data_IF_796599184245
#
_entry.id   IF_796599184245
#
_cell.length_a   1.000
_cell.length_b   1.000
_cell.length_c   1.000
_cell.angle_alpha   90.00
_cell.angle_beta   90.00
_cell.angle_gamma   90.00
#
_symmetry.space_group_name_H-M   'P 1'
#
loop_
_entity.id
_entity.type
_entity.pdbx_description
1 polymer ?
#
# COMPACT_ATOMS: atom_id res chain seq x y z
N UNK A 1 -25.30 -8.47 7.24
CA UNK A 1 -26.39 -9.83 6.68
C UNK A 1 -25.35 -10.82 7.35
N UNK A 2 -24.09 -10.59 7.33
CA UNK A 2 -23.32 -12.11 8.41
C UNK A 2 -23.84 -12.47 9.05
N UNK A 3 -24.73 -11.65 10.17
CA UNK A 3 -25.49 -12.15 11.57
C UNK A 3 -26.88 -12.18 11.01
N UNK A 4 -27.57 -11.61 10.00
CA UNK A 4 -28.95 -12.08 9.72
C UNK A 4 -28.98 -13.25 8.74
N UNK A 5 -27.79 -14.07 8.18
CA UNK A 5 -27.85 -15.30 7.64
C UNK A 5 -26.86 -16.12 8.23
N UNK A 6 -25.87 -15.99 9.73
CA UNK A 6 -25.05 -16.36 10.49
C UNK A 6 -23.80 -16.60 9.26
N UNK A 7 -23.81 -16.44 8.29
CA UNK A 7 -22.29 -16.45 6.82
C UNK A 7 -21.34 -15.72 8.09
N UNK A 8 -19.96 -16.80 7.47
CA UNK A 8 -18.40 -16.42 7.61
C UNK A 8 -17.93 -15.72 6.39
N UNK A 9 -16.88 -15.31 7.34
CA UNK A 9 -15.95 -15.21 5.66
C UNK A 9 -15.30 -16.53 5.28
N UNK A 10 -15.63 -16.51 4.27
CA UNK A 10 -15.08 -17.51 3.64
C UNK A 10 -16.12 -18.43 2.84
N UNK A 11 -17.40 -18.09 3.68
CA UNK A 11 -18.59 -19.10 3.06
C UNK A 11 -19.21 -18.81 1.53
N UNK A 12 -19.69 -19.79 0.97
CA UNK A 12 -20.25 -19.79 -0.42
C UNK A 12 -21.69 -19.60 -0.36
N UNK A 13 -22.43 -18.51 -0.58
CA UNK A 13 -23.75 -17.97 -1.16
C UNK A 13 -23.89 -18.08 -2.90
N UNK A 14 -25.17 -18.52 -2.59
CA UNK A 14 -25.89 -18.17 -4.26
C UNK A 14 -26.71 -17.13 -4.16
N UNK A 15 -25.74 -15.77 -5.03
CA UNK A 15 -26.12 -14.45 -4.89
C UNK A 15 -27.40 -14.19 -6.25
N UNK A 16 -28.64 -13.93 -6.36
CA UNK A 16 -29.26 -13.45 -7.07
C UNK A 16 -30.06 -12.06 -7.04
N UNK A 17 -29.14 -11.05 -8.22
CA UNK A 17 -29.36 -9.94 -8.54
C UNK A 17 -30.66 -9.97 -9.53
N UNK A 18 -32.08 -9.45 -9.79
CA UNK A 18 -32.26 -8.92 -10.61
C UNK A 18 -32.75 -10.40 -11.61
N UNK A 19 -32.89 -11.20 -10.44
CA UNK A 19 -33.18 -12.58 -11.70
C UNK A 19 -32.17 -13.44 -12.42
N UNK A 20 -31.01 -12.97 -12.10
CA UNK A 20 -29.56 -13.48 -12.48
C UNK A 20 -28.84 -14.28 -11.12
N UNK A 21 -28.59 -15.37 -11.05
CA UNK A 21 -27.78 -16.42 -10.24
C UNK A 21 -26.69 -16.38 -10.44
N UNK A 22 -25.41 -16.49 -9.10
CA UNK A 22 -24.10 -16.34 -9.27
C UNK A 22 -24.05 -16.74 -7.86
N UNK A 23 -23.11 -17.79 -8.34
CA UNK A 23 -22.16 -18.42 -6.45
C UNK A 23 -20.97 -17.82 -6.45
N UNK A 24 -21.33 -16.90 -4.95
CA UNK A 24 -19.90 -16.23 -4.32
C UNK A 24 -19.58 -16.12 -3.40
N UNK A 25 -18.29 -15.89 -2.65
CA UNK A 25 -18.02 -16.03 -1.83
C UNK A 25 -17.85 -14.89 -0.77
N UNK A 26 -17.93 -14.81 0.25
CA UNK A 26 -18.46 -13.89 1.38
C UNK A 26 -17.18 -13.73 1.70
N UNK A 27 -17.07 -12.17 1.92
CA UNK A 27 -16.00 -11.39 2.63
C UNK A 27 -16.48 -10.15 3.89
N UNK A 28 -16.11 -10.37 4.86
CA UNK A 28 -16.86 -9.11 5.94
C UNK A 28 -15.92 -7.80 5.78
N UNK A 29 -16.33 -6.70 5.73
CA UNK A 29 -15.92 -5.45 5.45
C UNK A 29 -15.94 -4.55 6.99
N UNK A 30 -15.89 -3.79 7.50
CA UNK A 30 -16.26 -3.02 8.03
C UNK A 30 -16.71 -1.50 7.55
N UNK A 31 -16.29 -1.27 6.04
CA UNK A 31 -16.25 0.00 5.74
C UNK A 31 -17.80 0.38 4.68
N UNK A 32 -18.34 -1.17 5.32
CA UNK A 32 -19.75 -0.75 4.73
C UNK A 32 -20.90 -0.39 5.44
N UNK A 33 -22.25 0.22 5.05
CA UNK A 33 -23.26 0.21 5.75
C UNK A 33 -24.09 -1.51 5.53
N UNK A 34 -24.49 -1.09 7.46
CA UNK A 34 -25.62 -2.53 7.44
C UNK A 34 -26.81 -2.35 6.51
N UNK A 35 -26.77 -3.77 6.30
CA UNK A 35 -27.96 -3.86 4.91
C UNK A 35 -27.36 -4.30 3.74
N UNK A 36 -25.84 -3.83 3.21
CA UNK A 36 -25.82 -3.21 1.84
C UNK A 36 -24.28 -4.56 1.69
N UNK A 37 -24.42 -4.49 0.37
CA UNK A 37 -23.16 -5.56 0.08
C UNK A 37 -22.82 -5.15 -1.28
N UNK A 38 -21.23 -5.15 -1.25
CA UNK A 38 -20.61 -4.62 -2.54
C UNK A 38 -19.66 -5.76 -3.31
N UNK A 39 -20.03 -6.11 -4.58
CA UNK A 39 -19.55 -6.34 -5.95
C UNK A 39 -18.55 -6.19 -6.65
N UNK A 40 -17.15 -5.79 -6.73
CA UNK A 40 -16.86 -5.33 -7.69
C UNK A 40 -16.41 -5.92 -9.02
N UNK A 41 -16.82 -4.95 -9.92
CA UNK A 41 -17.29 -5.22 -11.65
C UNK A 41 -15.95 -5.49 -12.10
N UNK A 42 -15.54 -6.13 -13.16
CA UNK A 42 -14.08 -6.14 -13.63
C UNK A 42 -13.64 -7.44 -13.59
N UNK A 43 -13.99 -8.31 -12.53
CA UNK A 43 -13.24 -9.76 -12.36
C UNK A 43 -14.02 -10.75 -13.18
N UNK A 44 -13.96 -12.11 -13.04
CA UNK A 44 -14.16 -12.90 -13.84
C UNK A 44 -14.19 -13.25 -15.33
N UNK A 45 -12.98 -12.58 -15.91
CA UNK A 45 -12.23 -12.44 -16.92
C UNK A 45 -12.13 -13.92 -17.40
N UNK A 46 -12.90 -14.12 -18.55
CA UNK A 46 -12.45 -15.17 -19.73
C UNK A 46 -11.35 -14.84 -20.65
N UNK A 47 -11.29 -13.60 -20.82
CA UNK A 47 -10.10 -13.35 -21.80
C UNK A 47 -9.22 -12.62 -21.23
N UNK A 48 -7.96 -13.00 -20.42
CA UNK A 48 -7.05 -12.38 -19.83
C UNK A 48 -5.30 -12.83 -19.76
N UNK A 49 -4.59 -12.11 -19.05
CA UNK A 49 -3.21 -12.68 -18.66
C UNK A 49 -4.18 -13.86 -17.66
N UNK A 50 -2.72 -15.05 -17.94
CA UNK A 50 -2.50 -15.84 -16.54
C UNK A 50 -3.06 -15.56 -15.60
N UNK A 51 -2.31 -14.97 -14.84
CA UNK A 51 -2.63 -13.95 -13.37
C UNK A 51 -4.39 -13.41 -12.83
N UNK A 52 -4.90 -13.49 -14.12
CA UNK A 52 -6.41 -12.52 -13.87
C UNK A 52 -7.34 -13.64 -14.62
N UNK A 53 -7.49 -14.56 -15.38
CA UNK A 53 -8.17 -15.35 -15.54
C UNK A 53 -9.04 -16.00 -15.00
N UNK A 54 -10.46 -15.56 -15.11
CA UNK A 54 -11.07 -16.34 -14.16
C UNK A 54 -11.57 -16.29 -13.04
N UNK A 55 -10.47 -15.42 -12.16
CA UNK A 55 -10.04 -14.61 -11.09
C UNK A 55 -11.59 -14.06 -10.50
N UNK A 56 -12.02 -14.20 -9.44
CA UNK A 56 -13.45 -13.46 -9.14
C UNK A 56 -14.97 -13.91 -9.74
N UNK A 57 -15.78 -13.22 -9.54
CA UNK A 57 -16.95 -13.25 -10.58
C UNK A 57 -16.87 -12.17 -11.78
N UNK A 58 -17.64 -12.56 -12.25
CA UNK A 58 -18.34 -11.58 -13.21
C UNK A 58 -19.62 -11.20 -12.95
N UNK A 59 -19.31 -9.44 -12.08
CA UNK A 59 -20.79 -8.80 -12.16
C UNK A 59 -21.33 -8.02 -13.10
N UNK A 60 -20.63 -7.92 -14.26
CA UNK A 60 -21.29 -7.01 -15.33
C UNK A 60 -22.62 -7.62 -16.10
N UNK A 61 -23.09 -8.85 -15.71
CA UNK A 61 -24.84 -9.55 -16.35
C UNK A 61 -25.47 -8.49 -14.97
N UNK A 62 -25.31 -8.31 -14.01
CA UNK A 62 -26.92 -7.86 -12.75
C UNK A 62 -26.29 -5.95 -13.14
N UNK A 63 -25.96 -5.34 -13.73
CA UNK A 63 -25.57 -3.92 -14.47
C UNK A 63 -27.07 -3.74 -15.17
N UNK A 64 -27.86 -2.74 -14.69
CA UNK A 64 -28.66 -2.24 -15.38
C UNK A 64 -28.56 -1.24 -16.33
N UNK A 65 -29.07 -0.84 -17.04
CA UNK A 65 -29.31 0.49 -18.12
C UNK A 65 -30.48 1.51 -17.90
N UNK A 66 -30.65 2.50 -17.21
CA UNK A 66 -31.86 3.36 -17.21
C UNK A 66 -31.26 4.66 -17.76
N UNK A 67 -32.36 5.38 -18.88
CA UNK A 67 -32.25 6.00 -19.43
C UNK A 67 -30.72 6.55 -20.43
N UNK A 68 -30.10 5.30 -20.47
CA UNK A 68 -29.03 5.17 -21.30
C UNK A 68 -27.65 5.15 -20.49
N UNK A 69 -27.28 5.21 -19.14
CA UNK A 69 -26.85 5.12 -17.91
C UNK A 69 -26.88 3.97 -17.27
N UNK A 70 -25.41 3.55 -17.32
CA UNK A 70 -25.34 2.22 -16.17
C UNK A 70 -25.68 2.42 -14.86
N UNK A 71 -26.78 1.78 -14.34
CA UNK A 71 -26.86 1.50 -13.01
C UNK A 71 -26.00 0.74 -11.61
N UNK A 72 -25.25 1.18 -11.14
CA UNK A 72 -24.47 0.07 -10.15
C UNK A 72 -24.79 -0.31 -9.03
N UNK A 73 -26.38 -0.45 -8.93
CA UNK A 73 -27.08 -0.91 -7.63
C UNK A 73 -28.49 -1.64 -7.53
N UNK A 74 -28.38 -2.58 -7.24
CA UNK A 74 -30.02 -3.10 -6.98
C UNK A 74 -30.70 -3.25 -5.61
N UNK A 75 -31.87 -2.85 -5.40
CA UNK A 75 -32.65 -3.08 -4.42
C UNK A 75 -33.03 -4.97 -4.63
N UNK A 76 -33.00 -5.07 -5.60
CA UNK A 76 -33.97 -6.73 -5.86
C UNK A 76 -32.44 -7.85 -5.55
N UNK A 77 -32.28 -7.92 -4.48
CA UNK A 77 -31.21 -8.90 -4.48
C UNK A 77 -31.23 -9.86 -3.37
N UNK A 78 -31.26 -11.23 -3.47
CA UNK A 78 -31.50 -12.75 -2.78
C UNK A 78 -30.27 -12.75 -2.82
N UNK A 79 -29.92 -13.50 -1.29
CA UNK A 79 -28.73 -14.45 -0.94
C UNK A 79 -29.46 -15.48 -0.36
N UNK A 80 -28.49 -17.00 -0.80
CA UNK A 80 -29.36 -18.00 -0.28
C UNK A 80 -28.48 -18.46 0.95
N UNK A 81 -28.66 -19.54 1.54
CA UNK A 81 -27.68 -19.73 2.87
C UNK A 81 -26.55 -20.50 2.57
N UNK A 82 -25.43 -20.73 3.34
CA UNK A 82 -24.65 -20.80 2.92
C UNK A 82 -24.34 -22.00 2.41
N UNK A 83 -23.90 -22.41 1.15
CA UNK A 83 -23.71 -24.03 -0.08
C UNK A 83 -22.59 -24.23 0.28
N UNK A 84 -21.33 -23.64 0.59
CA UNK A 84 -19.88 -24.27 0.94
C UNK A 84 -19.33 -23.47 1.39
N UNK A 85 -17.43 -23.52 1.20
CA UNK A 85 -16.70 -22.97 1.49
C UNK A 85 -15.56 -22.91 0.30
N UNK A 86 -15.36 -21.29 0.52
CA UNK A 86 -13.89 -20.78 -0.69
C UNK A 86 -12.82 -21.28 0.32
N UNK A 87 -11.90 -22.52 0.03
CA UNK A 87 -10.56 -22.97 0.19
C UNK A 87 -9.36 -21.65 0.13
N UNK A 88 -9.98 -20.98 -0.69
CA UNK A 88 -8.05 -19.97 -1.57
C UNK A 88 -8.37 -18.29 -1.55
N UNK A 89 -8.99 -18.15 -0.41
CA UNK A 89 -8.91 -16.63 -0.64
C UNK A 89 -7.52 -16.13 -0.49
N UNK A 90 -7.59 -15.18 -1.16
CA UNK A 90 -5.77 -14.04 -1.52
C UNK A 90 -6.60 -12.95 -0.84
N UNK A 91 -5.19 -11.98 0.16
CA UNK A 91 -5.83 -10.91 0.64
C UNK A 91 -4.01 -11.01 0.43
N UNK A 92 -4.14 -9.72 0.20
CA UNK A 92 -2.59 -8.68 0.58
C UNK A 92 -2.20 -8.44 1.76
N UNK A 93 -3.57 -7.81 2.54
CA UNK A 93 -3.44 -7.13 3.52
C UNK A 93 -4.58 -7.78 4.12
N UNK A 94 -4.55 -8.10 5.61
CA UNK A 94 -6.06 -8.06 6.59
C UNK A 94 -5.86 -6.58 7.05
N UNK A 95 -7.22 -6.06 6.64
CA UNK A 95 -7.45 -4.20 6.98
C UNK A 95 -8.04 -4.70 8.31
N UNK A 96 -7.20 -4.03 9.29
CA UNK A 96 -8.28 -3.97 11.13
C UNK A 96 -8.70 -2.71 11.14
N UNK A 97 -9.28 -2.76 12.07
CA UNK A 97 -10.78 -1.76 12.53
C UNK A 97 -9.70 -1.13 13.62
N UNK A 98 -9.88 0.32 13.47
CA UNK A 98 -8.98 1.21 14.79
C UNK A 98 -10.28 1.60 15.82
N UNK A 99 -9.97 1.75 16.59
CA UNK A 99 -11.21 2.08 17.87
C UNK A 99 -11.67 1.20 18.72
N UNK A 100 -11.54 -0.04 17.90
CA UNK A 100 -12.43 -1.17 18.81
C UNK A 100 -11.48 -1.99 19.26
N UNK A 101 -10.27 -1.96 19.51
CA UNK A 101 -9.04 -2.58 20.70
C UNK A 101 -8.24 -0.89 21.32
N UNK A 102 -8.27 -0.63 21.99
CA UNK A 102 -7.84 0.37 22.74
C UNK A 102 -7.55 0.18 24.52
N UNK A 103 -6.63 0.79 24.59
CA UNK A 103 -7.13 1.61 26.06
C UNK A 103 -7.18 3.04 26.46
N UNK A 104 -8.21 3.13 27.13
CA UNK A 104 -8.77 4.14 27.49
C UNK A 104 -7.99 5.13 28.00
N UNK A 105 -7.71 6.48 27.04
CA UNK A 105 -6.29 7.15 27.26
C UNK A 105 -6.63 7.52 28.99
N UNK A 106 -7.76 7.81 29.79
CA UNK A 106 -7.70 8.88 30.63
C UNK A 106 -7.57 7.72 31.85
N UNK A 107 -8.48 6.82 31.60
CA UNK A 107 -8.27 5.04 32.65
C UNK A 107 -7.35 4.02 32.70
N UNK A 108 -6.91 4.26 31.57
CA UNK A 108 -5.73 3.39 30.97
C UNK A 108 -6.15 1.77 31.57
N UNK A 109 -7.34 1.79 31.46
CA UNK A 109 -8.33 0.04 31.33
C UNK A 109 -8.48 -0.30 29.86
N UNK A 110 -8.39 -1.58 29.54
CA UNK A 110 -8.62 -1.87 28.59
C UNK A 110 -10.22 -1.76 27.94
N UNK A 111 -10.66 -1.21 26.44
CA UNK A 111 -11.30 -1.25 26.41
C UNK A 111 -11.87 -1.97 25.84
N UNK A 112 -13.37 -3.40 26.64
CA UNK A 112 -13.48 -4.40 26.48
C UNK A 112 -14.51 -4.33 25.06
N UNK A 113 -14.03 -4.50 23.94
CA UNK A 113 -14.82 -4.73 22.82
C UNK A 113 -15.61 -5.91 23.17
N UNK A 114 -17.22 -6.07 22.79
CA UNK A 114 -17.70 -7.06 22.91
C UNK A 114 -17.56 -8.08 21.50
N UNK A 115 -16.85 -9.27 21.32
CA UNK A 115 -16.66 -10.23 20.98
C UNK A 115 -17.78 -10.11 19.64
N UNK A 116 -18.83 -9.70 20.21
CA UNK A 116 -19.77 -10.07 19.13
C UNK A 116 -19.99 -8.66 18.30
N UNK A 117 -19.42 -7.71 18.44
CA UNK A 117 -19.09 -6.98 18.05
C UNK A 117 -17.90 -6.31 16.74
N UNK A 118 -17.57 -7.05 17.10
CA UNK A 118 -15.81 -7.17 16.49
C UNK A 118 -15.24 -8.53 15.85
N UNK A 119 -16.71 -8.90 14.59
CA UNK A 119 -15.79 -10.27 14.55
C UNK A 119 -14.50 -10.54 13.85
N UNK A 120 -14.26 -10.00 13.40
CA UNK A 120 -12.46 -10.27 12.75
C UNK A 120 -11.49 -10.05 14.13
N UNK A 121 -11.87 -9.66 15.18
CA UNK A 121 -11.25 -10.30 16.16
C UNK A 121 -10.84 -11.30 16.52
N UNK A 122 -11.53 -12.52 16.07
CA UNK A 122 -11.38 -13.95 16.15
C UNK A 122 -10.26 -14.08 15.44
N UNK A 123 -10.28 -13.69 13.73
CA UNK A 123 -9.44 -14.27 12.73
C UNK A 123 -7.75 -14.06 13.44
N UNK A 124 -7.60 -14.36 14.46
CA UNK A 124 -6.10 -14.08 15.28
C UNK A 124 -5.41 -12.28 15.25
N UNK A 125 -6.50 -11.61 14.93
CA UNK A 125 -5.82 -10.26 15.10
C UNK A 125 -5.36 -9.94 16.60
N UNK A 126 -4.19 -9.48 16.85
CA UNK A 126 -3.73 -9.12 17.78
C UNK A 126 -3.90 -7.26 17.75
N UNK A 127 -5.16 -6.44 17.97
CA UNK A 127 -4.65 -5.11 18.81
C UNK A 127 -3.70 -4.68 19.02
N UNK A 128 -3.12 -3.65 18.64
CA UNK A 128 -2.12 -2.77 19.41
C UNK A 128 -3.15 -2.40 20.63
N UNK A 129 -2.25 -2.48 21.66
CA UNK A 129 -2.84 -2.20 22.98
C UNK A 129 -2.16 -1.01 23.08
N UNK A 130 -1.19 -0.34 22.47
CA UNK A 130 -0.41 0.75 22.81
C UNK A 130 -0.76 1.46 21.63
N UNK A 131 -1.13 2.68 21.55
CA UNK A 131 -1.53 3.48 19.96
C UNK A 131 -0.42 3.85 19.65
N UNK A 132 -0.16 3.57 18.30
CA UNK A 132 1.04 3.85 17.65
C UNK A 132 0.85 5.23 16.20
N UNK A 133 1.97 5.48 16.12
CA UNK A 133 1.70 6.68 15.02
C UNK A 133 1.87 6.14 13.98
N UNK A 134 0.65 5.55 13.38
CA UNK A 134 0.63 4.53 11.92
C UNK A 134 -0.59 5.54 11.22
N UNK A 135 -1.40 6.17 11.81
CA UNK A 135 -2.32 7.16 11.19
C UNK A 135 -2.97 7.80 12.24
N UNK A 136 -2.86 9.08 11.44
CA UNK A 136 -2.96 10.60 12.54
C UNK A 136 -4.41 10.87 11.62
N UNK A 137 -5.53 11.43 12.59
CA UNK A 137 -6.93 12.30 12.09
C UNK A 137 -7.51 12.57 13.27
N UNK A 138 -8.52 14.18 12.89
CA UNK A 138 -9.15 14.57 13.83
C UNK A 138 -10.56 15.13 13.45
N UNK A 139 -10.96 16.05 14.08
CA UNK A 139 -12.15 16.86 13.37
C UNK A 139 -11.01 18.03 13.02
N UNK A 140 -12.32 18.64 12.25
CA UNK A 140 -11.94 20.01 11.82
C UNK A 140 -12.28 21.01 13.14
N UNK A 141 -13.18 20.85 14.44
CA UNK A 141 -13.28 21.96 15.30
C UNK A 141 -12.09 21.46 15.91
N UNK A 142 -11.48 20.28 16.01
CA UNK A 142 -10.41 20.12 16.91
C UNK A 142 -8.69 20.20 16.22
N UNK A 143 -8.97 20.97 15.40
CA UNK A 143 -7.18 20.92 14.52
C UNK A 143 -6.73 21.58 15.18
N UNK A 144 -6.69 22.68 16.00
CA UNK A 144 -5.76 23.56 16.79
C UNK A 144 -5.10 23.25 18.38
N UNK A 145 -5.83 22.25 18.60
CA UNK A 145 -5.61 21.39 19.39
C UNK A 145 -4.61 20.34 18.95
N UNK A 146 -5.07 19.48 18.43
CA UNK A 146 -4.32 18.59 17.32
C UNK A 146 -3.18 18.88 16.67
N UNK A 147 -2.77 19.82 16.57
CA UNK A 147 -1.15 20.78 15.73
C UNK A 147 -0.79 20.90 17.10
N UNK A 148 -1.32 21.11 18.12
CA UNK A 148 -1.15 21.27 19.40
C UNK A 148 0.01 19.98 19.93
N UNK A 149 -1.05 19.13 20.13
CA UNK A 149 -0.59 17.40 20.23
C UNK A 149 0.40 17.25 19.61
N UNK A 150 0.64 17.05 17.97
CA UNK A 150 1.31 16.78 17.67
C UNK A 150 2.38 17.32 17.72
N UNK A 151 2.89 18.67 17.57
CA UNK A 151 4.05 19.73 18.22
C UNK A 151 4.66 19.04 19.28
N UNK A 152 3.97 18.63 20.56
CA UNK A 152 4.35 18.60 22.12
C UNK A 152 5.12 16.60 21.67
N UNK A 153 3.84 15.82 21.23
CA UNK A 153 4.10 14.88 20.55
C UNK A 153 5.80 14.23 19.98
N UNK A 154 6.26 15.43 19.17
CA UNK A 154 7.14 14.61 18.52
C UNK A 154 8.47 15.92 18.96
N UNK A 155 8.26 16.89 19.75
CA UNK A 155 9.89 17.61 21.18
C UNK A 155 9.89 15.81 21.76
N UNK A 156 8.89 15.87 22.18
CA UNK A 156 9.19 14.10 23.10
C UNK A 156 10.43 13.13 22.38
N UNK A 157 9.20 12.81 20.98
CA UNK A 157 10.58 11.74 20.44
C UNK A 157 11.86 12.24 20.00
N UNK A 158 11.59 13.39 19.95
CA UNK A 158 12.90 14.42 18.95
C UNK A 158 13.91 13.88 20.67
N UNK A 159 13.50 14.13 21.66
CA UNK A 159 14.62 14.23 23.31
C UNK A 159 14.62 13.01 23.01
N UNK A 160 13.58 11.90 22.82
CA UNK A 160 14.43 10.58 23.02
C UNK A 160 15.44 9.81 21.83
N UNK A 161 15.05 10.39 21.01
CA UNK A 161 16.14 10.08 19.85
C UNK A 161 17.47 11.08 20.11
N UNK A 162 17.75 11.56 20.94
CA UNK A 162 19.06 12.38 21.43
C UNK A 162 19.96 11.04 22.40
N UNK A 163 18.94 9.89 22.82
CA UNK A 163 19.74 9.14 23.53
C UNK A 163 19.98 7.81 23.02
N UNK A 164 19.76 8.12 21.81
CA UNK A 164 20.57 6.73 20.86
C UNK A 164 22.09 6.49 21.07
N UNK A 165 22.66 5.36 20.82
CA UNK A 165 23.75 4.69 20.67
C UNK A 165 24.33 5.07 19.41
N UNK A 166 23.61 5.07 18.40
CA UNK A 166 23.95 5.31 17.01
C UNK A 166 24.02 6.69 16.35
N UNK A 167 24.85 7.24 15.64
CA UNK A 167 24.80 8.52 15.11
C UNK A 167 23.85 8.38 14.16
N UNK A 168 22.62 9.34 14.05
CA UNK A 168 21.68 10.14 13.37
C UNK A 168 22.11 10.46 11.54
N UNK A 169 22.49 9.55 10.94
CA UNK A 169 22.63 9.50 9.43
C UNK A 169 22.16 11.13 8.80
N UNK A 170 20.78 11.44 9.27
CA UNK A 170 19.72 12.48 9.01
C UNK A 170 20.67 13.48 8.77
N UNK A 171 21.76 14.13 9.46
CA UNK A 171 22.67 14.97 8.33
C UNK A 171 23.50 14.98 7.68
N UNK A 172 23.70 13.62 7.18
CA UNK A 172 24.36 13.25 5.66
C UNK A 172 23.64 14.08 4.78
N UNK A 173 22.61 14.21 4.89
CA UNK A 173 21.82 14.34 3.57
C UNK A 173 21.05 15.73 3.02
N UNK A 174 22.10 16.47 4.02
CA UNK A 174 22.01 17.97 3.81
C UNK A 174 21.90 19.10 2.75
N UNK A 175 23.04 18.23 1.97
CA UNK A 175 23.83 19.27 1.03
C UNK A 175 23.25 18.19 -0.29
N UNK A 176 23.32 19.01 -1.53
CA UNK A 176 22.36 18.48 -2.86
C UNK A 176 20.99 18.53 -2.81
N UNK A 177 20.84 17.29 -3.55
CA UNK A 177 19.69 16.73 -3.78
C UNK A 177 18.88 15.71 -2.50
N UNK A 178 17.70 15.64 -1.74
CA UNK A 178 17.27 14.95 -0.95
C UNK A 178 15.78 14.71 -1.42
N UNK A 179 15.79 13.60 -1.64
CA UNK A 179 14.63 13.01 -2.44
C UNK A 179 13.68 12.59 -1.39
N UNK A 180 12.24 12.79 -1.11
CA UNK A 180 11.13 12.83 -0.29
C UNK A 180 9.95 12.93 -1.22
N UNK A 181 9.40 12.50 -0.55
CA UNK A 181 7.58 12.08 -0.68
C UNK A 181 6.62 12.52 0.37
N UNK A 182 5.35 13.41 -0.50
CA UNK A 182 4.45 13.84 0.85
C UNK A 182 3.09 13.11 0.27
N UNK A 183 2.42 12.48 1.27
CA UNK A 183 1.04 11.45 0.31
C UNK A 183 0.09 12.86 1.48
N UNK A 184 -1.16 13.26 1.04
CA UNK A 184 -1.96 13.79 1.79
C UNK A 184 -3.31 12.64 2.14
N UNK A 185 -3.58 12.40 3.09
CA UNK A 185 -4.37 12.07 3.22
C UNK A 185 -6.15 12.25 3.07
N UNK A 186 -6.05 13.25 2.96
CA UNK A 186 -7.53 14.16 2.82
C UNK A 186 -8.00 14.25 0.91
N UNK A 187 -6.44 14.01 0.40
CA UNK A 187 -6.99 14.15 -1.05
C UNK A 187 -7.08 12.68 -1.61
N UNK A 188 -6.23 11.49 -0.87
CA UNK A 188 -6.49 10.17 -1.12
C UNK A 188 -7.97 9.55 -0.93
N UNK A 189 -8.28 9.05 -2.54
CA UNK A 189 -9.42 8.30 -2.15
C UNK A 189 -9.62 7.12 -2.17
N UNK A 190 -8.08 6.03 -2.44
CA UNK A 190 -7.76 5.06 -2.32
C UNK A 190 -7.92 3.61 -3.80
N UNK A 191 -7.82 4.44 -4.90
CA UNK A 191 -8.18 4.29 -6.05
C UNK A 191 -7.20 3.00 -6.68
N UNK A 192 -6.21 2.84 -5.98
CA UNK A 192 -5.12 2.12 -6.72
C UNK A 192 -4.23 2.28 -8.00
N UNK A 193 -4.82 3.21 -8.90
CA UNK A 193 -4.19 3.65 -9.75
C UNK A 193 -2.69 4.37 -9.41
N UNK A 194 -2.26 4.19 -8.29
CA UNK A 194 -0.40 4.49 -7.98
C UNK A 194 0.11 3.21 -7.82
N UNK A 195 -0.85 2.52 -7.28
CA UNK A 195 -0.22 0.74 -7.26
C UNK A 195 0.41 0.39 -8.68
N UNK A 196 -0.99 0.29 -9.72
CA UNK A 196 -0.93 -0.14 -10.94
C UNK A 196 0.21 1.02 -11.48
N UNK A 197 0.42 2.45 -11.43
CA UNK A 197 1.46 2.91 -12.37
C UNK A 197 2.64 2.74 -11.58
N UNK A 198 2.70 1.67 -10.52
CA UNK A 198 4.72 1.50 -9.82
C UNK A 198 4.43 0.23 -10.39
N UNK A 199 3.41 -0.74 -10.48
CA UNK A 199 3.92 -1.79 -11.02
C UNK A 199 4.32 -1.86 -12.46
N UNK A 200 3.46 -0.94 -13.61
CA UNK A 200 3.89 -1.05 -14.62
C UNK A 200 5.61 -0.35 -15.11
N UNK A 201 5.78 1.09 -13.97
CA UNK A 201 7.01 1.72 -14.43
C UNK A 201 8.38 0.86 -14.36
N UNK A 202 7.98 -0.08 -12.75
CA UNK A 202 9.05 -0.39 -12.45
C UNK A 202 9.01 -2.11 -12.42
N UNK A 203 8.31 -2.65 -13.62
CA UNK A 203 8.44 -3.78 -14.57
C UNK A 203 8.00 -4.62 -12.60
N UNK A 204 7.54 -4.70 -12.02
CA UNK A 204 7.37 -5.26 -11.04
C UNK A 204 6.42 -5.99 -11.64
N UNK A 205 6.71 -7.55 -10.70
CA UNK A 205 5.85 -9.18 -11.46
C UNK A 205 4.51 -8.91 -10.84
N UNK A 206 3.34 -9.03 -12.00
CA UNK A 206 2.12 -9.41 -11.37
C UNK A 206 1.85 -10.98 -10.91
N UNK A 207 1.69 -11.27 -9.92
CA UNK A 207 2.21 -12.89 -9.17
C UNK A 207 0.66 -13.70 -9.05
N UNK A 208 -0.33 -12.95 -9.14
CA UNK A 208 -1.98 -13.33 -9.36
C UNK A 208 -2.21 -14.04 -7.52
N UNK A 209 -3.61 -14.67 -7.52
CA UNK A 209 -4.04 -14.95 -6.30
C UNK A 209 -3.33 -15.97 -5.64
N UNK A 210 -2.75 -16.88 -6.93
CA UNK A 210 -2.57 -18.43 -6.10
C UNK A 210 -0.98 -17.81 -5.60
N UNK A 211 -0.42 -17.19 -5.75
CA UNK A 211 0.71 -16.73 -5.00
C UNK A 211 0.59 -15.91 -4.00
N UNK A 212 -0.12 -14.71 -4.13
CA UNK A 212 -0.89 -13.94 -3.35
C UNK A 212 -1.49 -14.64 -1.70
N UNK A 213 -2.25 -15.64 -1.85
CA UNK A 213 -2.36 -16.59 -1.04
C UNK A 213 -1.25 -17.24 -0.28
N UNK A 214 -0.23 -17.61 -0.89
CA UNK A 214 0.88 -17.50 -0.31
C UNK A 214 1.80 -17.12 0.38
N UNK A 215 1.38 -15.89 0.46
CA UNK A 215 1.86 -14.08 1.10
C UNK A 215 3.07 -13.75 0.11
N UNK A 216 2.93 -14.40 -1.10
CA UNK A 216 4.30 -14.40 -2.43
C UNK A 216 4.08 -12.84 -3.00
N UNK A 217 2.98 -12.00 -2.30
CA UNK A 217 2.67 -10.39 -2.95
C UNK A 217 4.30 -9.88 -3.52
N UNK A 218 4.26 -9.43 -4.71
CA UNK A 218 5.36 -8.54 -5.48
C UNK A 218 4.82 -7.09 -5.52
N UNK A 219 3.69 -6.65 -5.05
CA UNK A 219 3.54 -4.95 -5.13
C UNK A 219 4.37 -4.29 -4.23
N UNK A 220 4.96 -3.33 -4.87
CA UNK A 220 5.69 -2.39 -3.62
C UNK A 220 5.36 -1.19 -3.42
N UNK A 221 3.84 -0.90 -3.27
CA UNK A 221 2.90 -0.11 -3.01
C UNK A 221 1.96 -0.75 -2.74
N UNK A 222 1.61 -0.58 -1.58
CA UNK A 222 -0.20 -1.09 -0.91
C UNK A 222 -0.76 0.13 -0.82
N UNK A 223 -1.81 -0.25 -0.66
CA UNK A 223 -2.96 0.67 0.11
C UNK A 223 -3.62 0.32 1.21
N UNK A 224 -3.03 0.80 2.44
CA UNK A 224 -3.55 0.30 3.82
C UNK A 224 -5.02 1.39 4.00
N UNK A 225 -5.95 0.28 4.77
CA UNK A 225 -7.11 0.67 4.92
C UNK A 225 -7.29 0.52 6.28
N UNK A 226 -7.78 2.02 7.58
CA UNK A 226 -7.83 1.92 8.75
C UNK A 226 -8.96 2.29 9.19
N UNK A 227 -9.92 1.44 9.66
CA UNK A 227 -11.82 1.69 9.61
C UNK A 227 -11.71 1.95 11.02
N UNK A 228 -12.51 3.21 11.53
CA UNK A 228 -13.13 3.86 12.48
C UNK A 228 -14.39 4.38 12.55
N UNK A 229 -15.03 4.88 13.39
CA UNK A 229 -16.23 5.26 13.88
C UNK A 229 -16.95 3.90 14.46
N UNK A 230 -18.43 4.17 14.28
CA UNK A 230 -19.39 3.10 15.21
C UNK A 230 -19.75 2.18 13.81
N UNK A 231 -20.20 0.94 14.24
CA UNK A 231 -20.81 -0.54 13.16
C UNK A 231 -21.54 0.18 12.22
N UNK A 232 -22.72 1.13 12.59
CA UNK A 232 -23.90 2.09 12.18
C UNK A 232 -23.12 2.83 11.54
N UNK A 233 -22.05 3.74 11.69
CA UNK A 233 -21.58 4.97 11.10
C UNK A 233 -19.94 4.51 10.76
N UNK A 234 -19.79 3.81 9.59
CA UNK A 234 -18.09 3.45 9.47
C UNK A 234 -17.71 4.59 8.47
N UNK A 235 -16.20 4.50 9.08
CA UNK A 235 -15.47 5.57 7.94
C UNK A 235 -14.29 4.77 8.14
N UNK A 236 -13.59 5.55 6.66
CA UNK A 236 -12.07 4.75 6.63
C UNK A 236 -11.00 5.44 6.08
N UNK A 237 -9.75 5.46 6.63
CA UNK A 237 -8.46 6.20 6.21
C UNK A 237 -8.07 5.28 5.04
N UNK A 238 -7.69 6.00 4.03
CA UNK A 238 -6.48 5.10 3.01
C UNK A 238 -5.30 5.49 2.92
N UNK A 239 -4.58 4.72 3.31
CA UNK A 239 -3.23 4.96 3.35
C UNK A 239 -1.97 4.25 2.45
N UNK A 240 -1.70 5.23 1.64
CA UNK A 240 -0.48 4.17 0.38
C UNK A 240 0.54 4.07 1.42
N UNK A 241 1.06 3.11 1.58
CA UNK A 241 2.23 2.46 1.95
C UNK A 241 3.50 2.01 0.94
N UNK A 242 4.48 2.88 0.34
CA UNK A 242 5.60 2.60 -0.19
C UNK A 242 6.87 2.33 0.76
N UNK A 243 8.18 2.11 -0.29
CA UNK A 243 9.41 1.88 1.03
C UNK A 243 9.56 3.36 1.56
N UNK A 244 9.74 3.81 2.65
CA UNK A 244 9.67 5.24 3.47
C UNK A 244 10.85 6.24 3.24
N UNK A 245 11.94 5.46 2.50
CA UNK A 245 13.30 5.51 1.93
C UNK A 245 14.00 6.57 3.27
N UNK A 246 13.96 5.37 4.20
CA UNK A 246 14.56 6.29 5.99
C UNK A 246 15.98 6.69 5.76
N UNK A 247 16.71 7.74 6.73
CA UNK A 247 17.87 8.04 6.49
C UNK A 247 18.52 7.15 7.29
N UNK A 248 17.98 6.99 8.74
CA UNK A 248 17.97 5.58 9.97
C UNK A 248 17.59 4.66 9.30
N UNK A 249 18.27 3.75 8.09
CA UNK A 249 17.27 2.66 7.35
C UNK A 249 17.82 1.09 8.41
N UNK A 250 16.71 0.58 9.25
CA UNK A 250 17.13 -0.46 9.87
C UNK A 250 17.16 -1.88 8.97
N UNK A 251 17.27 -1.39 7.64
CA UNK A 251 16.96 -2.82 6.69
C UNK A 251 18.47 -2.28 6.24
N UNK A 252 19.26 -1.58 6.24
CA UNK A 252 20.61 -1.29 5.90
C UNK A 252 21.54 -2.04 6.85
N UNK A 253 21.67 -2.32 8.33
CA UNK A 253 22.09 -2.29 9.06
C UNK A 253 22.19 -3.88 9.05
N UNK A 254 21.34 -4.65 8.85
CA UNK A 254 21.05 -6.30 8.77
C UNK A 254 21.29 -6.95 7.38
N UNK A 255 22.03 -5.68 6.58
CA UNK A 255 21.86 -6.64 4.97
C UNK A 255 23.88 -6.98 5.47
N UNK A 256 24.12 -8.30 4.94
CA UNK A 256 24.81 -9.21 5.58
C UNK A 256 26.27 -8.66 4.30
N UNK A 257 25.79 -8.63 3.31
CA UNK A 257 26.07 -7.75 1.70
C UNK A 257 26.27 -6.69 1.14
N UNK A 258 25.52 -5.67 1.95
CA UNK A 258 25.55 -4.25 2.10
C UNK A 258 24.59 -4.13 0.70
N UNK A 259 23.72 -5.32 0.09
CA UNK A 259 22.73 -4.73 -1.21
C UNK A 259 22.06 -3.64 -0.76
N UNK A 260 21.75 -3.52 0.45
CA UNK A 260 20.68 -2.52 0.53
C UNK A 260 21.58 -1.18 1.13
N UNK A 261 21.66 -0.24 0.74
CA UNK A 261 22.63 0.83 0.29
C UNK A 261 21.78 2.23 0.06
N UNK A 262 22.33 3.52 0.89
CA UNK A 262 21.79 5.21 0.48
C UNK A 262 22.65 5.28 -0.65
N UNK A 263 21.78 5.83 -1.18
CA UNK A 263 22.60 7.21 -2.45
C UNK A 263 23.53 8.48 -1.34
N UNK A 264 23.72 9.55 -2.42
CA UNK A 264 24.17 10.37 -1.63
C UNK A 264 22.85 11.56 -1.90
N UNK A 265 22.13 11.14 -2.46
CA UNK A 265 20.39 12.13 -2.80
C UNK A 265 19.69 11.05 -1.49
N UNK A 266 19.77 10.41 -0.16
CA UNK A 266 18.71 9.96 0.59
C UNK A 266 18.03 8.86 0.12
N UNK A 267 18.18 8.67 -1.56
CA UNK A 267 17.22 7.16 -1.62
C UNK A 267 18.07 5.97 -1.09
N UNK A 268 17.45 5.38 -0.20
CA UNK A 268 17.98 3.92 -0.30
C UNK A 268 17.53 3.04 -0.95
N UNK A 269 18.19 2.24 -1.70
CA UNK A 269 18.83 1.73 -3.03
C UNK A 269 18.67 0.00 -2.29
N UNK A 270 18.91 -0.40 -4.12
CA UNK A 270 19.07 -2.12 -3.69
C UNK A 270 19.79 -2.44 -4.76
N UNK A 271 20.98 -3.02 -4.49
CA UNK A 271 22.39 -3.60 -5.66
C UNK A 271 21.59 -5.12 -5.68
N UNK A 272 20.91 -5.18 -6.65
CA UNK A 272 20.30 -6.68 -7.25
C UNK A 272 20.91 -7.83 -7.18
N UNK A 273 22.44 -7.24 -7.93
CA UNK A 273 22.99 -8.31 -8.20
C UNK A 273 23.96 -8.56 -6.81
N UNK A 274 24.02 -7.64 -6.23
CA UNK A 274 24.50 -8.53 -4.59
C UNK A 274 23.78 -9.41 -3.39
N UNK A 275 22.31 -8.84 -4.00
CA UNK A 275 21.11 -9.83 -2.76
C UNK A 275 21.35 -11.14 -3.27
N UNK A 276 21.61 -11.99 -1.84
CA UNK A 276 21.87 -12.79 -1.25
C UNK A 276 20.63 -13.57 -0.93
N UNK A 277 19.40 -12.76 -1.12
CA UNK A 277 18.31 -13.35 -0.39
C UNK A 277 18.00 -13.37 0.83
N UNK A 278 18.64 -13.05 2.09
CA UNK A 278 18.68 -13.40 3.48
C UNK A 278 16.88 -13.29 4.25
N UNK A 279 16.35 -11.94 3.63
CA UNK A 279 15.32 -11.44 3.75
C UNK A 279 15.32 -10.81 4.82
N UNK A 280 16.26 -10.76 5.57
CA UNK A 280 16.32 -10.09 7.06
C UNK A 280 16.24 -8.33 6.96
N UNK A 281 16.12 -7.89 5.64
CA UNK A 281 15.97 -6.49 5.72
C UNK A 281 14.52 -6.40 5.66
N UNK A 282 13.62 -7.02 5.04
CA UNK A 282 12.20 -7.51 5.33
C UNK A 282 11.76 -7.68 6.24
N UNK A 283 11.92 -8.42 7.45
CA UNK A 283 12.04 -9.09 8.87
C UNK A 283 11.92 -7.43 9.70
N UNK A 284 13.16 -7.05 9.65
CA UNK A 284 14.10 -5.61 10.41
C UNK A 284 13.01 -4.16 9.52
N UNK A 285 12.45 -4.49 8.17
CA UNK A 285 11.33 -3.53 7.68
C UNK A 285 10.45 -3.21 8.76
N UNK A 286 9.99 -1.69 9.58
CA UNK A 286 8.90 -1.61 10.61
C UNK A 286 7.54 -1.35 9.71
N UNK A 287 7.93 -1.11 8.52
CA UNK A 287 7.05 -0.45 7.38
C UNK A 287 6.25 -1.66 6.72
N UNK A 288 7.12 -3.24 6.90
CA UNK A 288 6.84 -4.36 5.77
C UNK A 288 6.67 -3.90 4.43
N UNK A 289 7.39 -3.55 3.91
CA UNK A 289 7.16 -2.81 2.21
C UNK A 289 8.21 -3.41 1.53
N UNK A 290 9.32 -4.30 1.75
CA UNK A 290 10.17 -5.25 0.95
C UNK A 290 9.58 -6.54 0.88
N UNK A 291 9.78 -7.08 -0.47
CA UNK A 291 8.72 -8.26 -1.46
C UNK A 291 10.27 -8.99 -1.84
N UNK A 292 10.30 -10.26 -1.34
CA UNK A 292 10.97 -11.19 -1.72
C UNK A 292 10.63 -11.74 -3.05
N UNK A 293 11.52 -11.90 -4.09
CA UNK A 293 11.31 -12.38 -5.56
C UNK A 293 11.10 -13.96 -5.41
N UNK A 294 10.15 -14.95 -5.02
CA UNK A 294 9.89 -16.11 -5.04
C UNK A 294 10.47 -17.04 -6.53
N UNK A 295 10.18 -16.87 -6.97
CA UNK A 295 9.89 -17.17 -8.23
C UNK A 295 10.46 -16.65 -9.21
N UNK A 296 10.69 -17.01 -10.82
CA UNK A 296 10.78 -16.22 -12.05
C UNK A 296 9.69 -15.65 -12.49
N UNK A 297 8.81 -14.90 -11.99
CA UNK A 297 7.50 -14.66 -12.49
C UNK A 297 7.35 -13.83 -14.08
N UNK A 298 8.54 -12.98 -14.45
CA UNK A 298 8.38 -12.51 -15.62
C UNK A 298 9.28 -12.79 -16.70
N UNK A 299 9.92 -14.00 -16.45
CA UNK A 299 10.43 -15.12 -17.59
C UNK A 299 11.54 -14.52 -18.69
N UNK A 300 11.78 -12.95 -18.03
CA UNK A 300 12.55 -12.19 -19.06
C UNK A 300 13.95 -12.28 -18.87
N UNK A 301 14.07 -13.72 -18.90
CA UNK A 301 15.90 -14.42 -19.33
C UNK A 301 15.69 -13.39 -20.50
N UNK A 302 17.03 -12.57 -20.32
CA UNK A 302 17.61 -12.30 -21.89
C UNK A 302 18.75 -12.98 -22.05
N UNK A 303 19.15 -14.08 -21.96
CA UNK A 303 20.21 -14.73 -21.75
C UNK A 303 19.47 -16.48 -21.92
N UNK A 304 19.62 -16.54 -23.50
CA UNK A 304 18.92 -18.06 -23.74
C UNK A 304 19.83 -19.26 -23.49
N UNK A 305 20.86 -19.05 -23.02
CA UNK A 305 21.95 -20.22 -22.49
C UNK A 305 21.29 -20.29 -20.81
N UNK A 306 20.41 -19.76 -20.18
CA UNK A 306 20.31 -19.93 -18.89
C UNK A 306 18.95 -20.99 -18.89
N UNK A 307 18.77 -21.48 -20.16
CA UNK A 307 17.50 -22.44 -20.14
C UNK A 307 17.96 -24.01 -19.94
N UNK A 308 17.23 -24.35 -18.87
CA UNK A 308 17.48 -26.07 -18.32
C UNK A 308 16.75 -26.61 -18.94
N UNK A 309 16.56 -27.76 -19.08
CA UNK A 309 15.77 -28.57 -19.73
C UNK A 309 15.50 -29.57 -19.34
N UNK A 310 14.66 -29.50 -18.44
CA UNK A 310 13.39 -30.70 -17.82
C UNK A 310 13.21 -31.63 -18.36
N UNK A 311 13.77 -33.11 -17.70
CA UNK A 311 13.18 -34.28 -18.55
C UNK A 311 12.86 -34.41 -20.39
N UNK A 312 14.63 -33.82 -20.91
CA UNK A 312 14.72 -33.65 -22.47
C UNK A 312 14.01 -32.36 -23.05
N UNK A 313 12.66 -32.03 -22.50
CA UNK A 313 12.24 -31.31 -23.50
C UNK A 313 12.56 -29.73 -22.82
N UNK A 314 12.40 -28.68 -24.05
CA UNK A 314 13.43 -27.13 -24.46
C UNK A 314 12.10 -26.67 -23.19
N UNK A 315 11.97 -26.37 -21.91
CA UNK A 315 10.78 -25.59 -21.47
C UNK A 315 11.74 -24.01 -21.84
N UNK A 316 11.03 -23.79 -22.82
CA UNK A 316 11.17 -22.01 -23.04
C UNK A 316 10.27 -21.10 -22.49
N UNK A 317 11.07 -21.15 -20.99
CA UNK A 317 10.44 -20.52 -20.00
C UNK A 317 10.71 -18.58 -20.25
N UNK A 318 11.30 -18.52 -21.51
CA UNK A 318 12.05 -17.52 -22.09
C UNK A 318 10.27 -16.80 -22.51
N UNK A 319 9.92 -15.14 -22.00
CA UNK A 319 9.53 -14.06 -22.45
C UNK A 319 9.49 -14.34 -24.28
N UNK A 320 8.30 -14.52 -24.99
CA UNK A 320 8.67 -14.18 -26.29
C UNK A 320 8.93 -12.55 -26.43
N UNK A 321 9.13 -12.02 -27.92
CA UNK A 321 9.27 -10.81 -28.02
C UNK A 321 8.61 -10.26 -28.03
N UNK A 322 7.49 -10.85 -28.33
CA UNK A 322 6.19 -9.94 -27.43
C UNK A 322 5.75 -9.43 -26.43
N UNK A 323 6.00 -10.25 -24.84
CA UNK A 323 6.16 -10.10 -23.91
C UNK A 323 7.27 -9.46 -23.11
N UNK A 324 8.52 -9.15 -23.65
CA UNK A 324 9.46 -8.23 -23.39
C UNK A 324 9.23 -6.73 -23.74
N UNK A 325 8.58 -6.80 -24.63
CA UNK A 325 8.23 -5.18 -25.55
C UNK A 325 7.33 -4.91 -24.43
N UNK A 326 6.94 -5.14 -23.55
CA UNK A 326 6.22 -4.64 -21.85
C UNK A 326 6.72 -4.14 -21.40
N UNK A 327 8.20 -4.68 -21.19
CA UNK A 327 9.17 -4.63 -19.66
C UNK A 327 9.57 -3.40 -20.50
N UNK A 328 9.46 -2.16 -19.07
CA UNK A 328 10.27 -0.69 -19.11
C UNK A 328 11.99 -1.04 -19.57
N UNK A 329 12.68 -0.72 -20.20
CA UNK A 329 14.15 -1.39 -20.76
C UNK A 329 14.79 -0.20 -19.55
N UNK A 330 14.58 0.61 -19.43
CA UNK A 330 15.39 1.77 -17.81
C UNK A 330 15.28 0.70 -16.94
N UNK A 331 14.50 0.05 -16.55
CA UNK A 331 14.62 -0.76 -15.36
C UNK A 331 14.87 -2.45 -15.13
N UNK A 332 16.07 -2.26 -14.36
CA UNK A 332 16.13 -3.78 -14.27
C UNK A 332 15.32 -4.32 -13.97
N UNK A 333 15.28 -5.54 -14.72
CA UNK A 333 14.19 -7.00 -14.55
C UNK A 333 14.82 -7.43 -13.39
N UNK A 334 14.75 -8.38 -12.07
CA UNK A 334 15.06 -9.27 -11.08
C UNK A 334 14.17 -10.13 -11.52
N UNK A 335 15.25 -11.12 -11.35
CA UNK A 335 15.41 -13.04 -11.16
C UNK A 335 14.92 -12.89 -9.64
N UNK A 336 14.22 -14.42 -9.54
CA UNK A 336 14.22 -15.44 -8.26
C UNK A 336 15.32 -14.85 -7.17
N UNK A 337 15.08 -14.68 -6.05
CA UNK A 337 15.90 -14.66 -4.89
C UNK A 337 16.52 -13.65 -4.29
N UNK A 338 16.12 -12.28 -4.84
CA UNK A 338 16.40 -10.93 -4.84
C UNK A 338 14.78 -10.22 -4.30
N UNK A 339 15.86 -9.31 -3.19
CA UNK A 339 14.49 -8.17 -2.37
C UNK A 339 14.03 -7.01 -3.45
N UNK A 340 13.04 -6.49 -3.39
CA UNK A 340 12.18 -5.61 -4.16
C UNK A 340 11.61 -4.70 -3.31
N UNK A 341 12.03 -3.30 -3.81
CA UNK A 341 11.34 -2.30 -3.46
C UNK A 341 11.07 -1.28 -3.91
N UNK A 342 10.00 0.00 -3.30
CA UNK A 342 10.02 1.33 -4.47
C UNK A 342 11.32 1.69 -4.20
N UNK A 343 11.87 2.30 -5.76
CA UNK A 343 13.09 3.02 -5.34
C UNK A 343 12.81 4.21 -5.84
N UNK A 344 12.12 4.98 -5.94
CA UNK A 344 11.20 6.00 -5.83
C UNK A 344 11.62 6.47 -7.53
N UNK A 345 11.28 5.92 -8.31
CA UNK A 345 11.60 5.96 -9.77
C UNK A 345 12.86 6.55 -9.96
N UNK A 346 13.72 5.81 -9.38
CA UNK A 346 15.48 6.25 -10.17
C UNK A 346 15.76 6.57 -11.66
N UNK A 347 14.97 5.93 -12.14
CA UNK A 347 15.17 5.98 -13.57
C UNK A 347 14.69 7.10 -13.82
N UNK A 348 13.39 7.89 -13.53
CA UNK A 348 12.95 9.09 -13.87
C UNK A 348 13.34 10.09 -13.26
N UNK A 349 13.86 9.76 -12.09
CA UNK A 349 15.33 11.26 -11.31
C UNK A 349 16.37 11.48 -12.51
N UNK A 350 17.12 10.51 -12.81
CA UNK A 350 17.86 10.64 -14.00
C UNK A 350 17.85 11.14 -15.13
N UNK A 351 16.44 10.35 -15.50
CA UNK A 351 15.87 11.47 -16.67
C UNK A 351 16.02 12.78 -16.99
N UNK A 352 15.25 13.39 -15.80
CA UNK A 352 15.14 14.69 -14.98
C UNK A 352 16.47 15.61 -15.48
N UNK A 353 17.45 14.54 -14.15
CA UNK A 353 18.73 15.28 -13.98
C UNK A 353 19.44 15.66 -15.39
N UNK A 354 19.51 14.59 -16.41
CA UNK A 354 19.77 14.62 -17.78
C UNK A 354 19.28 15.55 -19.04
N UNK A 355 17.84 15.57 -18.81
CA UNK A 355 17.28 16.88 -19.34
C UNK A 355 17.80 18.06 -19.03
N UNK A 356 17.55 18.29 -17.40
CA UNK A 356 18.24 19.65 -17.04
C UNK A 356 19.57 19.91 -17.13
N UNK A 357 20.86 18.97 -17.08
CA UNK A 357 21.93 19.05 -17.79
C UNK A 357 22.02 19.21 -19.48
N UNK A 358 21.52 18.93 -19.97
CA UNK A 358 22.00 18.86 -21.66
C UNK A 358 21.04 20.50 -21.90
N UNK A 359 19.90 21.15 -21.09
CA UNK A 359 19.42 22.27 -21.17
C UNK A 359 20.34 23.12 -20.50
N UNK A 360 21.61 22.95 -19.71
CA UNK A 360 22.51 23.80 -19.34
C UNK A 360 21.32 24.22 -17.99
N UNK A 361 20.74 24.28 -17.62
CA UNK A 361 20.60 24.49 -16.40
C UNK A 361 20.09 23.72 -15.22
N UNK A 362 19.29 24.51 -13.98
CA UNK A 362 19.41 23.46 -12.64
C UNK A 362 18.26 22.83 -12.89
N UNK A 363 17.85 21.93 -12.09
CA UNK A 363 16.59 20.97 -11.84
C UNK A 363 15.37 22.14 -11.47
N UNK A 364 14.43 22.08 -12.04
CA UNK A 364 12.93 22.90 -11.59
C UNK A 364 12.12 21.71 -11.23
N UNK A 365 11.10 22.39 -10.55
CA UNK A 365 10.03 22.08 -10.23
C UNK A 365 9.23 20.88 -10.70
N UNK A 366 8.84 19.89 -10.97
CA UNK A 366 8.39 19.07 -11.84
C UNK A 366 9.53 18.73 -13.14
N UNK A 367 10.40 18.72 -13.18
CA UNK A 367 11.29 17.90 -13.96
C UNK A 367 11.66 16.89 -13.61
N UNK A 368 11.09 16.67 -12.72
CA UNK A 368 10.75 14.86 -11.73
C UNK A 368 10.23 14.62 -11.35
N UNK A 369 9.12 13.62 -11.72
CA UNK A 369 8.18 12.93 -11.33
C UNK A 369 8.02 11.76 -11.21
N UNK A 370 7.46 11.12 -9.95
CA UNK A 370 7.54 9.55 -9.99
C UNK A 370 6.15 8.79 -10.56
N UNK A 371 5.73 8.00 -10.96
CA UNK A 371 4.97 6.89 -11.76
C UNK A 371 3.55 6.74 -11.39
N UNK A 372 3.70 6.82 -9.75
CA UNK A 372 2.94 6.89 -8.74
C UNK A 372 2.18 8.62 -8.18
N UNK A 373 3.06 9.43 -8.60
CA UNK A 373 2.91 11.02 -8.25
C UNK A 373 1.80 11.60 -9.96
N UNK A 374 2.70 10.70 -11.08
CA UNK A 374 1.46 10.74 -12.29
C UNK A 374 0.87 10.91 -12.31
N UNK A 375 0.32 9.43 -11.80
CA UNK A 375 -1.24 8.34 -12.06
C UNK A 375 -2.25 9.03 -11.16
N UNK A 376 -1.76 9.64 -9.76
CA UNK A 376 -2.82 10.12 -9.00
C UNK A 376 -3.93 10.94 -9.21
N UNK A 377 -4.98 10.74 -9.60
CA UNK A 377 -6.02 11.52 -9.95
C UNK A 377 -6.34 12.64 -8.96
N UNK A 378 -5.96 12.73 -8.05
CA UNK A 378 -6.29 13.77 -7.10
C UNK A 378 -5.12 14.30 -6.93
N UNK A 379 -4.02 14.20 -7.31
CA UNK A 379 -3.13 14.95 -6.78
C UNK A 379 -2.70 14.34 -4.94
N UNK A 380 -2.74 13.51 -4.66
CA UNK A 380 -2.43 13.46 -3.51
C UNK A 380 -1.11 12.85 -3.21
N UNK A 381 -0.59 12.82 -4.12
CA UNK A 381 0.99 12.74 -3.96
C UNK A 381 2.02 13.53 -4.54
N UNK A 382 2.85 13.95 -4.10
CA UNK A 382 3.60 15.17 -4.34
C UNK A 382 5.09 14.55 -4.00
N UNK A 383 6.11 14.56 -4.91
CA UNK A 383 7.07 14.19 -4.87
C UNK A 383 8.18 14.71 -5.68
N UNK A 384 9.65 15.33 -4.75
CA UNK A 384 10.44 16.48 -5.39
C UNK A 384 11.81 16.21 -4.36
N UNK A 385 12.55 17.36 -4.46
CA UNK A 385 13.77 17.58 -3.87
C UNK A 385 13.47 18.48 -2.49
N UNK A 386 13.32 17.40 -1.00
CA UNK A 386 13.41 18.24 0.24
C UNK A 386 14.08 19.16 0.62
N UNK A 387 15.33 18.93 0.38
CA UNK A 387 16.23 20.36 0.55
C UNK A 387 16.08 21.38 -0.12
N UNK A 388 15.04 21.43 -1.75
CA UNK A 388 15.17 22.33 -2.41
C UNK A 388 13.55 23.19 -1.54
N UNK A 389 13.91 24.45 -0.38
CA UNK A 389 12.47 25.26 0.08
C UNK A 389 11.70 25.75 -0.56
N UNK A 390 11.56 26.12 -1.81
CA UNK A 390 10.42 26.50 -2.98
C UNK A 390 10.12 25.36 -3.50
N UNK A 391 10.65 24.05 -3.29
CA UNK A 391 9.71 22.65 -3.63
C UNK A 391 8.31 22.56 -2.85
N UNK A 392 7.30 22.22 -3.58
CA UNK A 392 6.22 21.68 -3.16
C UNK A 392 6.14 20.70 -2.26
N UNK A 393 6.93 19.64 -2.22
CA UNK A 393 7.17 18.41 -1.35
C UNK A 393 7.94 19.20 -0.14
N UNK A 394 8.78 19.94 -0.09
CA UNK A 394 9.22 20.69 1.18
C UNK A 394 8.13 21.66 1.99
N UNK A 395 7.41 22.48 0.75
CA UNK A 395 6.85 23.21 2.08
C UNK A 395 5.23 22.16 2.49
N UNK A 396 4.70 21.07 1.58
CA UNK A 396 4.05 20.10 2.61
C UNK A 396 4.71 19.10 3.63
N UNK A 397 5.97 18.99 3.38
CA UNK A 397 6.58 18.69 4.81
C UNK A 397 6.63 19.74 6.20
N UNK A 398 6.66 21.09 5.73
CA UNK A 398 6.55 21.82 6.70
C UNK A 398 5.17 22.23 7.31
N UNK A 399 4.18 21.67 6.64
CA UNK A 399 2.59 21.67 7.04
C UNK A 399 2.47 21.27 8.37
N UNK A 400 1.41 22.33 9.25
CA UNK A 400 1.21 21.49 10.75
C UNK A 400 0.64 20.36 10.90
N UNK A 401 -0.41 19.79 9.78
CA UNK A 401 -1.12 18.67 10.26
C UNK A 401 0.06 16.98 9.61
N UNK A 402 1.14 17.88 9.10
CA UNK A 402 2.07 16.49 8.42
C UNK A 402 2.47 15.62 9.66
N UNK A 403 2.66 14.41 9.68
CA UNK A 403 3.42 13.54 10.68
C UNK A 403 3.66 12.63 9.75
N UNK A 404 4.60 11.72 10.57
CA UNK A 404 5.70 10.35 10.25
C UNK A 404 5.25 9.54 10.66
N UNK A 405 4.92 8.49 10.15
CA UNK A 405 4.64 6.79 10.20
C UNK A 405 5.83 5.99 10.85
N UNK A 406 4.99 5.75 12.14
CA UNK A 406 5.95 5.48 13.19
C UNK A 406 7.37 6.26 13.95
N UNK A 407 6.92 7.79 14.38
CA UNK A 407 7.85 8.22 14.23
C UNK A 407 8.82 7.86 15.68
N UNK A 408 7.83 7.09 16.85
CA UNK A 408 8.84 7.03 17.57
C UNK A 408 9.57 5.34 17.47
N UNK A 409 10.14 4.83 15.94
CA UNK A 409 10.66 4.53 16.16
C UNK A 409 12.33 4.86 15.47
N UNK A 410 12.15 6.26 15.10
CA UNK A 410 12.99 6.99 14.86
C UNK A 410 13.98 6.55 13.29
N UNK A 411 13.04 6.31 12.60
CA UNK A 411 13.76 5.47 11.20
C UNK A 411 14.12 6.89 10.43
N UNK A 412 13.69 7.78 10.16
CA UNK A 412 13.78 9.37 9.66
C UNK A 412 13.57 9.38 8.16
N UNK A 413 11.96 8.57 7.98
CA UNK A 413 11.48 8.24 6.55
C UNK A 413 11.61 9.75 5.81
N UNK A 414 12.03 10.00 4.55
CA UNK A 414 11.54 10.61 3.23
C UNK A 414 10.03 10.69 2.78
N UNK A 415 9.05 9.88 3.68
CA UNK A 415 7.90 9.80 3.14
C UNK A 415 7.21 10.34 4.57
N UNK A 416 6.52 11.20 3.65
CA UNK A 416 5.35 12.33 5.46
C UNK A 416 4.13 12.30 4.51
N UNK A 417 3.22 12.42 5.50
CA UNK A 417 2.03 12.67 5.46
C UNK A 417 1.27 13.66 6.23
N UNK A 418 -0.02 13.78 5.47
CA UNK A 418 -0.99 15.16 5.89
C UNK A 418 -2.00 14.21 6.64
N UNK A 419 -2.11 14.53 8.34
CA UNK A 419 -3.00 13.97 9.15
C UNK A 419 -4.76 13.94 8.39
N UNK A 420 -5.39 12.91 8.40
CA UNK A 420 -6.75 13.27 7.80
C UNK A 420 -8.04 14.31 8.49
N UNK A 421 -8.69 15.19 7.90
CA UNK A 421 -9.19 15.75 9.30
C UNK A 421 -10.99 15.38 8.16
N UNK A 422 -11.27 15.12 9.19
CA UNK A 422 -12.95 15.00 9.33
C UNK A 422 -13.98 16.64 9.48
N UNK A 423 -14.88 16.39 8.73
CA UNK A 423 -16.06 17.48 9.03
C UNK A 423 -17.22 16.78 8.96
N UNK A 424 -17.69 15.85 9.80
CA UNK A 424 -18.82 15.26 10.51
C UNK A 424 -19.23 15.59 11.53
N UNK A 425 -20.78 15.58 11.76
CA UNK A 425 -21.57 15.98 12.61
C UNK A 425 -20.90 15.33 13.85
N UNK A 426 -20.58 15.82 14.83
CA UNK A 426 -20.03 15.37 16.11
C UNK A 426 -21.03 14.10 16.72
N UNK A 427 -22.43 14.41 16.56
CA UNK A 427 -23.44 13.70 16.89
C UNK A 427 -23.33 11.81 16.07
N UNK A 428 -22.78 12.17 15.26
CA UNK A 428 -22.67 10.67 14.37
C UNK A 428 -21.31 10.04 14.66
N UNK A 429 -20.29 10.42 15.25
CA UNK A 429 -19.55 9.51 15.92
C UNK A 429 -19.38 8.62 17.31
N UNK A 430 -20.31 9.70 18.03
CA UNK A 430 -21.27 9.24 19.19
C UNK A 430 -21.05 7.41 19.54
#
# INVERSE_FOLDING_TARGET
YTTFKNLKEGDLVDLEVNGKKQRVGVVTTFGQMPGTMALPVGFGRKEASIAGREIGYNAYPWLLMDNGVTVYHSDKVNISEKVGVVKDYACVQYHHTMGVTGMDKETKKKINVDEKTAPTLKAGYQGSIVPRTVIRRTHLSEVEKFVEELKEERKEYQELNTKTIYPSLVQTYTTGHHWGMHVDLNACIGCGACSVACMSENNVPVVGKHEVHRHHEMSWLRIDRYFYGTLENPNVVYQPMMCQHCDNAPCENVCPVAATNHSAEGINQMAYNRCIGTRYCANNCPYKVRRFNWLDYTTADIFPSNEYPINGEELRFGADNLTRMVLNPDVTVRTRGVMEKCSFCVQRIQEGKLTAKREGRLLREGDVRSACQTACPTGAITFGDVNNPESLVSKKHKNELNYIVLEEVNTAPGVQYSARVINSLDSLEA
#
